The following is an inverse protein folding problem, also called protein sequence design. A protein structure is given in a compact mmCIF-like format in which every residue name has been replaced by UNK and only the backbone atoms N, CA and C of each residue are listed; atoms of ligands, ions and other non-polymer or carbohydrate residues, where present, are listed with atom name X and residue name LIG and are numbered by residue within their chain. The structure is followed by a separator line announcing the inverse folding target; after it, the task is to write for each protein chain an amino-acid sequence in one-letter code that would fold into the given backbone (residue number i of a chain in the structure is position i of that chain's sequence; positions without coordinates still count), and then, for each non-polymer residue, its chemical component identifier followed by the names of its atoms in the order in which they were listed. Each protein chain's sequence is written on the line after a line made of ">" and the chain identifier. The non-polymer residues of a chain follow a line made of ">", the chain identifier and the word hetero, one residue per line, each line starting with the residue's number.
data_IF_925732730137
#
_entry.id   IF_925732730137
#
_cell.length_a   1.000
_cell.length_b   1.000
_cell.length_c   1.000
_cell.angle_alpha   90.00
_cell.angle_beta   90.00
_cell.angle_gamma   90.00
#
_symmetry.space_group_name_H-M   'P 1'
#
loop_
_entity.id
_entity.type
_entity.pdbx_description
1 polymer ?
#
# COMPACT_ATOMS: atom_id res chain seq x y z
N UNK A 1 20.03 -18.08 -6.76
CA UNK A 1 19.69 -17.74 -5.32
C UNK A 1 18.54 -16.43 -5.45
N UNK A 2 17.14 -17.13 -4.61
CA UNK A 2 15.91 -16.70 -4.85
C UNK A 2 15.69 -15.36 -5.80
N UNK A 3 14.94 -15.43 -6.76
CA UNK A 3 14.11 -14.86 -7.61
C UNK A 3 12.71 -13.52 -6.80
N UNK A 4 13.91 -12.61 -6.18
CA UNK A 4 13.30 -11.27 -5.72
C UNK A 4 13.08 -10.73 -6.95
N UNK A 5 11.77 -11.09 -7.96
CA UNK A 5 10.63 -10.52 -8.79
C UNK A 5 10.65 -9.26 -8.27
N UNK A 6 11.10 -7.90 -8.87
CA UNK A 6 10.72 -7.07 -7.97
C UNK A 6 9.17 -6.83 -8.70
N UNK A 7 8.13 -6.82 -8.10
CA UNK A 7 6.74 -7.14 -8.25
C UNK A 7 6.97 -5.00 -8.59
N UNK A 8 6.03 -4.70 -9.67
CA UNK A 8 5.53 -3.87 -10.21
C UNK A 8 5.22 -2.73 -9.21
N UNK A 9 4.48 -3.28 -7.81
CA UNK A 9 4.07 -2.89 -6.78
C UNK A 9 5.28 -2.21 -6.23
N UNK A 10 5.90 -2.84 -5.77
CA UNK A 10 7.17 -2.71 -5.00
C UNK A 10 7.42 -0.86 -5.02
N UNK A 11 7.62 -0.51 -6.20
CA UNK A 11 7.69 0.84 -6.68
C UNK A 11 6.60 1.87 -5.96
N UNK A 12 5.34 1.30 -6.44
CA UNK A 12 4.32 1.88 -5.71
C UNK A 12 4.24 2.27 -4.21
N UNK A 13 4.49 1.01 -3.66
CA UNK A 13 4.60 0.89 -2.28
C UNK A 13 5.77 2.01 -1.35
N UNK A 14 6.97 2.38 -2.22
CA UNK A 14 7.82 2.77 -2.16
C UNK A 14 7.23 4.63 -1.72
N UNK A 15 6.71 4.83 -3.17
CA UNK A 15 6.16 5.97 -3.22
C UNK A 15 4.84 5.91 -2.36
N UNK A 16 3.75 5.17 -1.49
CA UNK A 16 3.24 5.38 -0.86
C UNK A 16 3.64 5.73 0.69
N UNK A 17 4.63 4.97 0.93
CA UNK A 17 5.68 5.33 2.39
C UNK A 17 5.95 6.86 2.32
N UNK A 18 6.61 7.54 1.14
CA UNK A 18 6.63 8.92 1.21
C UNK A 18 5.98 9.39 1.43
N UNK A 19 4.23 9.47 0.65
CA UNK A 19 2.96 10.21 0.82
C UNK A 19 2.92 9.83 1.92
N UNK A 20 2.98 8.89 3.13
CA UNK A 20 2.61 8.33 4.18
C UNK A 20 3.53 9.37 5.41
N UNK A 21 4.66 9.69 4.54
CA UNK A 21 5.58 10.70 5.66
C UNK A 21 5.52 11.52 5.46
N UNK A 22 4.35 12.41 4.55
CA UNK A 22 3.88 13.89 4.32
C UNK A 22 2.74 13.89 5.50
N UNK A 23 2.48 15.25 5.56
CA UNK A 23 1.91 15.71 6.16
C UNK A 23 0.17 14.99 6.32
N UNK A 24 -0.22 14.83 4.93
CA UNK A 24 -1.49 14.22 4.37
C UNK A 24 -1.83 12.76 4.98
N UNK A 25 -0.36 12.13 4.56
CA UNK A 25 0.10 10.79 6.13
C UNK A 25 -0.07 10.71 7.26
N UNK A 26 0.53 11.82 8.11
CA UNK A 26 0.45 12.32 9.60
C UNK A 26 -1.35 12.35 9.83
N UNK A 27 -1.98 13.12 8.80
CA UNK A 27 -3.01 13.71 9.13
C UNK A 27 -4.17 12.40 9.31
N UNK A 28 -3.74 11.39 8.12
CA UNK A 28 -4.53 9.98 8.23
C UNK A 28 -4.11 9.50 9.28
N UNK A 29 -3.00 9.35 9.63
CA UNK A 29 -2.37 8.69 11.29
C UNK A 29 -3.34 9.10 11.95
N UNK A 30 -3.37 10.72 12.77
CA UNK A 30 -3.57 10.60 13.65
C UNK A 30 -5.73 10.69 13.54
N UNK A 31 -5.92 10.35 12.59
CA UNK A 31 -7.49 10.71 12.54
C UNK A 31 -8.03 8.84 12.38
N UNK A 32 -7.45 8.34 11.37
CA UNK A 32 -7.66 7.17 11.36
C UNK A 32 -7.44 5.74 12.68
N UNK A 33 -5.83 5.85 12.96
CA UNK A 33 -5.23 5.24 13.86
C UNK A 33 -5.49 3.31 13.48
N UNK A 34 -5.59 2.92 12.50
CA UNK A 34 -5.38 1.39 11.95
C UNK A 34 -4.85 1.34 11.22
N UNK A 35 -4.48 -0.26 11.91
CA UNK A 35 -3.01 -0.71 10.88
C UNK A 35 -4.13 -1.69 9.63
N UNK A 36 -3.12 -1.49 8.55
CA UNK A 36 -3.52 -2.02 6.60
C UNK A 36 -2.76 -3.12 7.00
N UNK A 37 -3.43 -4.48 6.19
CA UNK A 37 -2.41 -5.33 5.57
C UNK A 37 -3.07 -5.47 4.22
N UNK A 38 -1.66 -5.05 3.00
CA UNK A 38 -1.93 -5.43 1.69
C UNK A 38 -0.96 -6.48 1.45
N UNK A 39 -1.43 -7.41 0.66
CA UNK A 39 -1.12 -8.63 0.43
C UNK A 39 -1.12 -8.32 -1.64
N UNK A 40 -0.15 -8.68 -1.61
CA UNK A 40 0.13 -8.32 -3.17
C UNK A 40 0.56 -9.82 -4.15
N UNK A 41 -0.50 -9.96 -4.96
CA UNK A 41 0.06 -11.45 -5.89
C UNK A 41 0.30 -11.62 -6.83
N UNK A 42 1.63 -11.75 -7.62
CA UNK A 42 2.27 -11.90 -8.77
C UNK A 42 2.05 -12.07 -9.62
N UNK A 43 0.40 -13.14 -9.31
CA UNK A 43 0.15 -14.19 -10.45
C UNK A 43 -1.33 -13.74 -10.29
N UNK A 44 -1.65 -14.53 -9.08
CA UNK A 44 -3.29 -14.73 -8.90
C UNK A 44 -3.07 -14.76 -6.98
N UNK A 45 -4.17 -13.83 -6.54
CA UNK A 45 -4.27 -13.93 -5.28
C UNK A 45 -4.72 -15.25 -4.42
N UNK A 46 -4.01 -15.40 -3.42
CA UNK A 46 -3.50 -16.49 -2.80
C UNK A 46 -2.33 -17.58 -3.40
N UNK A 47 -1.90 -16.90 -4.07
CA UNK A 47 -0.27 -17.19 -4.57
C UNK A 47 1.02 -16.57 -5.09
N UNK A 48 1.87 -16.95 -3.80
CA UNK A 48 3.20 -16.34 -3.82
C UNK A 48 2.84 -14.86 -3.13
N UNK A 49 2.03 -14.90 -2.45
CA UNK A 49 1.21 -13.26 -1.83
C UNK A 49 2.71 -12.42 -1.06
N UNK A 50 2.86 -11.33 -1.61
CA UNK A 50 3.76 -10.82 -0.50
C UNK A 50 3.04 -9.80 0.20
N UNK A 51 3.22 -9.94 1.42
CA UNK A 51 2.24 -8.85 2.40
C UNK A 51 2.85 -7.39 2.82
N UNK A 52 2.30 -7.29 3.15
CA UNK A 52 3.00 -5.59 3.41
C UNK A 52 1.97 -4.94 4.26
N UNK A 53 2.74 -4.14 5.35
CA UNK A 53 1.84 -3.66 6.72
C UNK A 53 1.77 -2.21 6.54
N UNK A 54 0.50 -1.56 6.63
CA UNK A 54 1.08 0.01 6.67
C UNK A 54 -0.05 0.16 8.27
N UNK A 55 1.25 0.37 8.97
CA UNK A 55 0.36 1.08 9.90
C UNK A 55 0.32 2.71 10.11
N UNK A 56 -1.15 2.78 9.98
CA UNK A 56 -1.61 4.40 10.47
C UNK A 56 -1.87 4.41 12.39
N UNK A 57 -1.10 3.73 12.88
CA UNK A 57 -1.29 3.92 14.05
C UNK A 57 0.22 5.22 14.72
N UNK A 58 1.27 4.13 13.82
CA UNK A 58 2.67 4.50 13.99
C UNK A 58 3.17 5.86 12.41
N UNK A 59 2.24 5.73 11.96
CA UNK A 59 2.63 6.55 10.07
C UNK A 59 4.10 5.51 9.86
N UNK A 60 4.23 4.18 9.81
CA UNK A 60 5.09 3.32 9.17
C UNK A 60 4.59 2.16 8.32
N UNK A 61 5.41 1.63 7.15
CA UNK A 61 5.17 0.91 6.52
C UNK A 61 6.35 -0.16 6.17
N UNK A 62 6.08 -1.42 6.31
CA UNK A 62 6.78 -2.48 6.51
C UNK A 62 6.74 -3.99 5.50
N UNK A 63 7.86 -3.93 5.15
CA UNK A 63 7.41 -5.32 3.63
C UNK A 63 7.32 -6.27 5.10
N UNK A 64 6.53 -7.14 5.00
CA UNK A 64 6.26 -8.97 5.43
C UNK A 64 5.39 -8.90 5.87
N UNK A 65 4.30 -10.38 6.19
CA UNK A 65 3.30 -10.61 7.00
C UNK A 65 3.33 -9.85 8.87
N UNK A 66 1.89 -9.45 8.80
CA UNK A 66 1.54 -8.78 10.03
C UNK A 66 1.63 -9.76 11.13
N UNK A 67 2.79 -9.95 11.79
CA UNK A 67 3.17 -10.78 13.02
C UNK A 67 3.39 -9.98 14.53
N UNK A 68 2.66 -8.82 14.40
CA UNK A 68 2.90 -8.07 15.65
C UNK A 68 1.10 -8.36 15.74
N UNK A 69 -0.01 -9.04 15.26
CA UNK A 69 -1.41 -9.09 15.80
C UNK A 69 -2.31 -9.44 14.36
N UNK A 70 -3.52 -9.19 14.65
CA UNK A 70 -4.36 -8.74 13.39
C UNK A 70 -4.47 -7.62 12.91
N UNK A 71 -4.37 -7.39 11.54
CA UNK A 71 -4.37 -5.85 10.89
C UNK A 71 -5.75 -5.71 11.44
N UNK A 72 -6.09 -4.49 11.02
CA UNK A 72 -7.77 -3.80 11.15
C UNK A 72 -8.53 -3.93 10.22
N UNK A 73 -7.50 -3.83 9.43
CA UNK A 73 -8.64 -3.73 7.33
C UNK A 73 -6.61 -4.74 6.57
N UNK A 74 -7.36 -5.96 5.85
CA UNK A 74 -7.02 -6.74 4.88
C UNK A 74 -6.84 -6.45 3.67
N UNK A 75 -6.52 -5.99 2.53
CA UNK A 75 -6.37 -6.02 1.20
C UNK A 75 -5.74 -6.94 0.18
N UNK A 76 -6.33 -7.69 -0.67
CA UNK A 76 -5.15 -8.48 -1.57
C UNK A 76 -5.91 -8.27 -2.57
N UNK A 77 -4.84 -7.98 -3.30
CA UNK A 77 -4.83 -7.33 -4.93
C UNK A 77 -3.78 -8.52 -5.54
N UNK A 78 -3.36 -8.55 -7.22
CA UNK A 78 -2.67 -8.99 -7.80
C UNK A 78 -1.68 -7.87 -8.12
N UNK A 79 -0.64 -7.97 -8.70
CA UNK A 79 0.35 -7.01 -8.89
C UNK A 79 -0.13 -6.33 -9.86
N UNK A 80 -0.60 -7.05 -11.34
CA UNK A 80 -1.09 -5.98 -12.20
C UNK A 80 -2.51 -5.13 -11.29
N UNK A 81 -3.53 -5.50 -11.03
CA UNK A 81 -4.56 -4.49 -10.06
C UNK A 81 -3.99 -3.65 -9.40
N UNK A 82 -3.17 -3.71 -8.40
CA UNK A 82 -2.53 -3.11 -7.30
C UNK A 82 -2.07 -2.05 -8.06
N UNK A 83 -0.99 -2.22 -9.69
CA UNK A 83 -0.31 -1.01 -10.40
C UNK A 83 -1.23 -0.45 -10.88
N UNK A 84 -2.29 -0.64 -11.23
CA UNK A 84 -3.83 -0.07 -12.12
C UNK A 84 -4.57 1.14 -11.26
N UNK A 85 -4.74 0.83 -10.06
CA UNK A 85 -5.22 1.36 -9.31
C UNK A 85 -3.98 2.34 -8.28
N UNK A 86 -2.81 2.37 -8.43
CA UNK A 86 -1.85 2.84 -7.99
C UNK A 86 -1.06 3.96 -9.18
N UNK A 87 -1.76 3.62 -10.34
CA UNK A 87 -1.33 4.61 -10.95
C UNK A 87 -2.30 5.31 -11.57
N UNK A 88 -3.70 5.32 -10.88
CA UNK A 88 -4.60 5.75 -11.09
C UNK A 88 -5.62 5.49 -12.74
N UNK A 89 -4.85 4.23 -13.05
CA UNK A 89 -5.81 3.87 -14.39
C UNK A 89 -6.96 3.79 -14.18
N UNK A 90 -7.30 3.18 -12.76
CA UNK A 90 -8.58 2.60 -12.17
C UNK A 90 -9.23 3.38 -11.52
N UNK A 91 -10.01 4.29 -12.52
CA UNK A 91 -11.31 5.92 -12.04
C UNK A 91 -11.64 5.73 -11.02
N UNK A 92 -11.30 5.77 -9.87
CA UNK A 92 -12.05 6.64 -8.66
C UNK A 92 -12.13 8.06 -8.80
N UNK A 93 -13.95 7.87 -9.23
CA UNK A 93 -14.39 9.00 -9.62
C UNK A 93 -14.22 10.35 -8.48
N UNK A 94 -13.44 10.16 -7.45
CA UNK A 94 -13.17 11.20 -6.27
C UNK A 94 -11.34 11.20 -6.16
N UNK A 95 -10.94 11.88 -7.16
CA UNK A 95 -9.99 12.41 -6.87
C UNK A 95 -9.71 13.28 -6.03
N UNK A 96 -9.58 13.41 -4.42
CA UNK A 96 -8.74 14.21 -3.59
C UNK A 96 -8.82 15.45 -4.39
N UNK A 97 -9.86 16.19 -3.97
CA UNK A 97 -9.57 17.71 -4.24
C UNK A 97 -8.49 18.89 -4.57
N UNK A 98 -7.60 18.10 -3.35
CA UNK A 98 -6.31 19.03 -3.51
C UNK A 98 -5.15 18.64 -3.39
N UNK A 99 -3.89 18.90 -4.08
CA UNK A 99 -2.86 18.81 -4.19
C UNK A 99 -2.06 17.99 -4.79
N UNK A 100 -2.01 17.10 -6.01
CA UNK A 100 -1.31 16.98 -6.80
C UNK A 100 -1.05 18.04 -7.78
N UNK A 101 0.32 18.60 -7.11
CA UNK A 101 1.01 19.99 -8.83
C UNK A 101 2.41 18.90 -8.59
N UNK A 102 2.49 18.67 -9.87
CA UNK A 102 3.57 17.96 -10.51
C UNK A 102 4.85 18.98 -10.58
N UNK A 103 5.94 18.88 -10.51
CA UNK A 103 6.93 19.74 -11.09
C UNK A 103 8.09 19.00 -12.00
#
# INVERSE_FOLDING_TARGET
>A
MADSTQLKSEALMEQMKLHMATDAGKKLVKKIGLVYQINIAPKKIGFNEKSFVVDLKKGEVKEGPYEDGKPDATFSFTDDDFVKVASGKMNAPNCIHEGCNED
#
